data_IF_911075328462
#
_entry.id   IF_911075328462
#
_cell.length_a   1.000
_cell.length_b   1.000
_cell.length_c   1.000
_cell.angle_alpha   90.00
_cell.angle_beta   90.00
_cell.angle_gamma   90.00
#
_symmetry.space_group_name_H-M   'P 1'
#
loop_
_entity.id
_entity.type
_entity.pdbx_description
1 polymer ?
#
# COMPACT_ATOMS: atom_id res chain seq x y z
N UNK A 1 -4.69 11.09 -9.28
CA UNK A 1 -3.73 12.01 -8.60
C UNK A 1 -2.58 11.25 -7.65
N UNK A 2 -1.94 9.90 -8.19
CA UNK A 2 -1.91 8.63 -7.43
C UNK A 2 -0.26 8.42 -7.22
N UNK A 3 0.49 9.13 -8.20
CA UNK A 3 2.14 9.24 -8.30
C UNK A 3 2.55 9.95 -6.54
N UNK A 4 2.37 10.86 -5.60
CA UNK A 4 2.69 11.06 -4.49
C UNK A 4 2.53 10.06 -3.77
N UNK A 5 1.23 9.10 -3.76
CA UNK A 5 0.67 7.71 -2.98
C UNK A 5 1.74 6.39 -3.90
N UNK A 6 2.10 6.70 -4.65
CA UNK A 6 3.20 5.38 -5.28
C UNK A 6 4.08 5.42 -4.55
N UNK A 7 4.96 6.69 -5.13
CA UNK A 7 6.38 6.93 -4.02
C UNK A 7 6.34 6.74 -2.69
N UNK A 8 5.43 7.07 -1.64
CA UNK A 8 4.97 7.12 -0.94
C UNK A 8 5.20 5.16 -0.14
N UNK A 9 4.45 5.06 -0.59
CA UNK A 9 4.33 3.52 -0.51
C UNK A 9 5.80 2.80 -1.36
N UNK A 10 6.30 2.80 -2.30
CA UNK A 10 7.31 2.28 -2.33
C UNK A 10 8.44 2.49 -1.24
N UNK A 11 8.45 3.92 -0.76
CA UNK A 11 9.61 3.93 0.15
C UNK A 11 9.38 3.02 1.29
N UNK A 12 7.88 3.18 1.84
CA UNK A 12 7.77 1.40 2.92
C UNK A 12 7.95 0.30 2.68
N UNK A 13 7.52 -0.01 1.58
CA UNK A 13 7.89 -1.47 1.27
C UNK A 13 9.47 -1.35 1.11
N UNK A 14 10.08 -0.35 0.62
CA UNK A 14 11.57 -0.54 0.59
C UNK A 14 12.31 -0.72 1.65
N UNK A 15 11.52 -0.09 2.86
CA UNK A 15 11.91 -0.24 4.77
C UNK A 15 11.22 -1.52 5.01
N UNK A 16 10.14 -1.99 4.41
CA UNK A 16 9.96 -3.53 5.23
C UNK A 16 10.33 -4.20 4.21
N UNK A 17 10.96 -3.91 3.19
CA UNK A 17 12.11 -5.41 3.03
C UNK A 17 13.45 -4.81 3.51
N UNK A 18 14.02 -3.95 4.02
CA UNK A 18 15.12 -3.84 5.03
C UNK A 18 16.18 -3.40 4.06
N UNK A 19 15.47 -2.31 3.03
CA UNK A 19 16.65 -1.86 2.06
C UNK A 19 16.98 -2.53 0.89
N UNK A 20 16.94 -4.33 0.78
CA UNK A 20 17.05 -4.94 -0.09
C UNK A 20 16.33 -4.39 -1.55
N UNK A 21 14.84 -3.86 -1.51
CA UNK A 21 14.53 -3.17 -2.72
C UNK A 21 14.71 -1.73 -3.05
N UNK A 22 14.53 -1.18 -3.85
CA UNK A 22 15.30 0.58 -3.91
C UNK A 22 13.05 1.08 -4.23
N UNK A 23 12.92 2.16 -3.83
CA UNK A 23 11.65 2.77 -4.64
C UNK A 23 11.53 2.47 -5.94
N UNK A 24 12.87 2.97 -6.56
CA UNK A 24 13.13 3.27 -8.49
C UNK A 24 12.23 1.64 -8.93
N UNK A 25 12.98 0.48 -8.29
CA UNK A 25 12.75 -0.79 -8.67
C UNK A 25 11.18 -1.30 -8.48
N UNK A 26 10.82 -0.82 -7.52
CA UNK A 26 9.62 -1.25 -7.62
C UNK A 26 8.28 -0.70 -8.12
N UNK A 27 9.10 1.04 -8.36
CA UNK A 27 7.65 2.06 -9.04
C UNK A 27 7.94 1.14 -10.43
N UNK A 28 9.33 0.90 -11.42
CA UNK A 28 9.55 0.54 -12.73
C UNK A 28 9.00 -0.95 -12.88
N UNK A 29 8.58 -1.84 -11.44
CA UNK A 29 8.23 -3.32 -12.12
C UNK A 29 6.78 -3.62 -11.92
N UNK A 30 6.93 -4.19 -13.06
CA UNK A 30 5.43 -4.60 -13.35
C UNK A 30 5.13 -6.21 -12.78
N UNK A 31 6.07 -6.76 -12.34
CA UNK A 31 5.88 -8.26 -11.50
C UNK A 31 5.34 -8.12 -10.08
N UNK A 32 4.78 -9.55 -9.82
CA UNK A 32 4.38 -9.57 -8.90
C UNK A 32 5.03 -9.52 -7.39
N UNK A 33 4.34 -8.83 -6.19
CA UNK A 33 5.24 -8.31 -5.27
C UNK A 33 6.39 -9.28 -4.69
N UNK A 34 5.86 -10.69 -4.13
CA UNK A 34 6.34 -12.15 -4.33
C UNK A 34 7.55 -12.80 -5.14
N UNK A 35 7.39 -12.31 -6.29
CA UNK A 35 8.15 -12.11 -7.43
C UNK A 35 10.04 -11.10 -7.86
N UNK A 36 9.07 -10.03 -7.10
CA UNK A 36 9.89 -9.05 -6.36
C UNK A 36 11.15 -9.21 -4.97
N UNK A 37 10.67 -10.60 -4.33
CA UNK A 37 11.79 -10.71 -3.42
C UNK A 37 10.46 -10.20 -1.99
N UNK A 38 9.08 -9.79 -1.94
CA UNK A 38 8.42 -9.61 -1.01
C UNK A 38 8.10 -10.50 -0.06
N UNK A 39 8.64 -10.81 0.44
CA UNK A 39 8.38 -12.24 1.68
C UNK A 39 7.14 -11.37 2.50
N UNK A 40 6.38 -13.25 2.73
CA UNK A 40 5.45 -12.45 3.94
C UNK A 40 5.33 -11.98 5.01
N UNK A 41 6.41 -11.99 5.64
CA UNK A 41 6.91 -11.25 6.68
C UNK A 41 6.84 -9.67 6.51
N UNK A 42 7.64 -9.37 5.31
CA UNK A 42 7.68 -8.16 4.86
C UNK A 42 6.65 -7.59 3.97
N UNK A 43 5.47 -8.24 3.95
CA UNK A 43 4.01 -7.82 3.55
C UNK A 43 3.54 -7.33 4.96
N UNK A 44 3.47 -8.47 6.42
CA UNK A 44 2.96 -8.10 7.43
C UNK A 44 3.68 -6.56 7.83
N UNK A 45 5.19 -6.67 7.34
CA UNK A 45 5.29 -5.26 8.44
C UNK A 45 5.30 -4.28 7.13
N UNK A 46 5.02 -4.02 5.88
CA UNK A 46 4.26 -3.41 5.36
C UNK A 46 2.92 -3.08 5.70
N UNK A 47 1.98 -3.44 6.09
CA UNK A 47 0.22 -3.64 6.32
C UNK A 47 0.73 -2.44 7.37
N UNK A 48 1.43 -3.11 8.26
CA UNK A 48 1.22 -2.67 10.03
C UNK A 48 1.63 -0.81 9.38
N UNK A 49 2.63 -0.83 8.58
CA UNK A 49 3.42 0.19 8.85
C UNK A 49 2.02 1.41 8.04
N UNK A 50 1.57 0.52 6.44
CA UNK A 50 0.62 1.18 5.87
C UNK A 50 -0.69 2.09 6.81
N UNK A 51 -1.11 0.85 7.81
CA UNK A 51 -2.60 1.55 8.21
C UNK A 51 -2.09 2.40 8.94
N UNK A 52 -0.75 1.69 10.24
CA UNK A 52 -0.86 3.35 10.78
C UNK A 52 -0.20 4.67 10.42
N UNK A 53 0.09 4.28 9.03
CA UNK A 53 0.67 5.70 8.57
C UNK A 53 -0.70 6.54 7.67
N UNK A 54 -1.33 5.82 7.40
CA UNK A 54 -2.48 6.13 6.48
C UNK A 54 -3.72 5.89 7.17
N UNK A 55 -4.09 5.63 8.59
CA UNK A 55 -4.89 5.12 9.51
C UNK A 55 -6.27 4.49 8.33
N UNK A 56 -5.89 3.64 8.04
CA UNK A 56 -6.42 2.53 7.01
C UNK A 56 -6.34 1.05 7.75
N UNK A 57 -7.44 0.41 7.28
CA UNK A 57 -7.61 -1.04 7.53
C UNK A 57 -7.25 -2.22 6.30
N UNK A 58 -6.29 -2.83 6.32
CA UNK A 58 -6.07 -3.89 4.80
C UNK A 58 -6.21 -5.26 5.11
N UNK A 59 -7.30 -5.36 5.07
CA UNK A 59 -8.02 -6.83 5.50
C UNK A 59 -6.76 -8.05 4.56
N UNK A 60 -6.47 -8.87 5.53
CA UNK A 60 -6.04 -10.28 4.90
C UNK A 60 -6.66 -11.83 4.61
N UNK A 61 -7.65 -11.26 5.43
CA UNK A 61 -8.81 -12.59 5.41
C UNK A 61 -9.69 -12.46 4.55
N UNK A 62 -9.53 -11.17 3.55
CA UNK A 62 -10.33 -11.61 2.24
C UNK A 62 -9.78 -11.72 0.71
N UNK A 63 -9.89 -10.70 -0.08
CA UNK A 63 -9.23 -11.16 -1.60
C UNK A 63 -7.62 -9.97 -1.25
N UNK A 64 -6.91 -10.92 -0.80
CA UNK A 64 -5.29 -10.29 -1.07
C UNK A 64 -5.27 -10.14 -2.24
N UNK A 65 -5.84 -10.08 -3.21
CA UNK A 65 -5.38 -9.60 -4.44
C UNK A 65 -4.71 -8.39 -4.40
N UNK A 66 -5.18 -7.64 -3.66
CA UNK A 66 -4.07 -6.19 -4.15
C UNK A 66 -2.70 -5.94 -3.43
N UNK A 67 -2.69 -7.71 -3.10
CA UNK A 67 -1.17 -7.53 -2.98
C UNK A 67 -0.05 -8.10 -4.09
N UNK A 68 -0.67 -8.84 -4.70
CA UNK A 68 -0.27 -9.27 -5.89
C UNK A 68 0.71 -8.63 -6.78
N UNK A 69 0.46 -6.81 -6.78
CA UNK A 69 1.17 -6.36 -7.66
C UNK A 69 1.23 -5.16 -6.94
N UNK A 70 2.17 -4.19 -6.94
CA UNK A 70 2.60 -2.86 -6.33
C UNK A 70 1.07 -1.91 -6.81
N UNK A 71 0.85 -1.82 -8.31
CA UNK A 71 -0.21 -0.97 -8.73
C UNK A 71 -1.50 -1.08 -8.26
N UNK A 72 -1.94 -2.97 -7.65
CA UNK A 72 -3.06 -3.10 -7.25
C UNK A 72 -3.00 -2.31 -5.50
N UNK A 73 -2.09 -2.41 -5.27
CA UNK A 73 -2.00 -2.22 -3.20
C UNK A 73 -2.26 -0.45 -3.52
N UNK A 74 -1.33 0.44 -4.40
CA UNK A 74 -1.25 1.58 -4.48
C UNK A 74 -2.64 1.63 -4.85
N UNK A 75 -3.69 1.35 -5.39
CA UNK A 75 -4.85 1.29 -6.20
C UNK A 75 -6.02 0.95 -5.02
N UNK A 76 -5.55 0.18 -4.07
CA UNK A 76 -6.77 -0.05 -3.14
C UNK A 76 -6.53 0.61 -1.81
N UNK A 77 -4.63 1.33 -2.00
CA UNK A 77 -4.84 2.32 -0.83
C UNK A 77 -5.65 3.51 -1.19
N UNK A 78 -5.27 3.98 -2.14
CA UNK A 78 -6.03 5.00 -2.99
C UNK A 78 -7.38 4.95 -2.62
N UNK A 79 -8.64 3.99 -3.19
CA UNK A 79 -9.91 3.72 -2.61
C UNK A 79 -10.37 3.50 -1.45
N UNK A 80 -9.37 3.40 -0.53
CA UNK A 80 -9.63 3.32 1.21
C UNK A 80 -9.75 4.78 1.39
N UNK A 81 -8.81 5.52 0.92
CA UNK A 81 -8.58 6.61 1.43
C UNK A 81 -9.66 7.40 0.48
N UNK A 82 -9.77 7.48 -0.29
CA UNK A 82 -10.91 8.03 -1.28
C UNK A 82 -12.50 7.67 -0.36
N UNK A 83 -12.45 6.71 0.39
CA UNK A 83 -13.67 6.58 0.89
C UNK A 83 -13.67 6.60 2.58
N UNK A 84 -12.68 6.87 2.99
CA UNK A 84 -12.45 8.08 4.13
C UNK A 84 -12.90 8.99 4.38
N UNK A 85 -12.59 9.82 3.26
CA UNK A 85 -12.38 11.32 2.95
C UNK A 85 -14.44 11.51 2.96
N UNK A 86 -14.92 10.84 1.81
CA UNK A 86 -16.62 10.61 2.26
C UNK A 86 -17.33 10.77 3.09
N UNK A 87 -16.87 10.01 4.70
CA UNK A 87 -17.63 9.45 5.85
C UNK A 87 -17.00 11.04 6.67
N UNK A 88 -16.01 11.24 6.86
CA UNK A 88 -15.36 12.75 7.16
C UNK A 88 -16.11 13.99 6.64
N UNK A 89 -16.63 13.98 5.57
CA UNK A 89 -17.19 15.23 5.23
C UNK A 89 -19.05 15.36 5.00
N UNK A 90 -19.12 14.02 5.70
CA UNK A 90 -20.85 13.82 5.87
C UNK A 90 -20.91 14.33 7.21
N UNK A 91 -19.51 13.83 8.22
CA UNK A 91 -19.85 14.25 9.60
C UNK A 91 -19.47 15.72 9.88
N UNK A 92 -18.67 16.22 9.54
CA UNK A 92 -18.72 17.55 9.55
C UNK A 92 -19.42 19.17 9.01
N UNK A 93 -20.74 18.13 8.48
CA UNK A 93 -21.85 19.24 7.70
C UNK A 93 -22.74 18.80 8.86
N UNK A 94 -22.61 18.82 10.00
CA UNK A 94 -23.93 18.81 10.85
C UNK A 94 -23.09 19.97 12.57
#
# INVERSE_FOLDING_TARGET
MTEPLAIGIAGMISTACEGRLTPEEILGSDISLSALGVTSLAVLRLIDAVEERFDVLLDLGGSAAYLDSFPLLVGHVDATLASRVVVVEIARSR
#
